data_IF_410202328716
#
_entry.id   IF_410202328716
#
_cell.length_a   1.000
_cell.length_b   1.000
_cell.length_c   1.000
_cell.angle_alpha   90.00
_cell.angle_beta   90.00
_cell.angle_gamma   90.00
#
_symmetry.space_group_name_H-M   'P 1'
#
loop_
_entity.id
_entity.type
_entity.pdbx_description
1 polymer ?
#
# COMPACT_ATOMS: atom_id res chain seq x y z
N UNK A 1 -33.08 13.29 16.73
CA UNK A 1 -33.94 12.25 16.35
C UNK A 1 -33.41 11.60 14.80
N UNK A 2 -32.60 10.43 14.35
CA UNK A 2 -32.95 9.94 12.92
C UNK A 2 -33.26 8.43 13.35
N UNK A 3 -34.50 8.45 13.13
CA UNK A 3 -35.02 6.92 13.17
C UNK A 3 -35.97 7.09 11.93
N UNK A 4 -35.98 6.46 11.00
CA UNK A 4 -36.71 6.53 9.74
C UNK A 4 -36.19 5.66 8.47
N UNK A 5 -34.92 5.55 8.30
CA UNK A 5 -34.73 4.92 7.67
C UNK A 5 -34.33 3.31 7.70
N UNK A 6 -34.90 2.41 6.50
CA UNK A 6 -34.46 0.64 6.41
C UNK A 6 -33.02 0.79 6.43
N UNK A 7 -31.87 -0.12 7.01
CA UNK A 7 -30.92 -0.78 6.16
C UNK A 7 -30.56 -0.83 4.66
N UNK A 8 -31.35 -1.15 3.79
CA UNK A 8 -31.96 -1.00 2.47
C UNK A 8 -31.48 0.97 2.21
N UNK A 9 -32.65 1.33 2.57
CA UNK A 9 -32.14 2.99 2.08
C UNK A 9 -31.28 3.23 2.96
N UNK A 10 -30.51 3.15 4.18
CA UNK A 10 -28.83 3.66 4.22
C UNK A 10 -28.04 3.04 3.63
N UNK A 11 -28.54 1.83 3.07
CA UNK A 11 -27.12 1.40 2.22
C UNK A 11 -26.94 2.20 0.59
N UNK A 12 -28.28 2.51 0.21
CA UNK A 12 -28.55 3.15 -1.33
C UNK A 12 -28.03 4.43 -0.84
N UNK A 13 -28.56 5.27 0.33
CA UNK A 13 -27.62 6.46 0.15
C UNK A 13 -26.56 6.83 0.58
N UNK A 14 -25.54 5.94 1.12
CA UNK A 14 -24.11 5.58 0.98
C UNK A 14 -24.08 5.26 -0.17
N UNK A 15 -24.31 4.42 -0.88
CA UNK A 15 -23.66 4.16 -2.56
C UNK A 15 -23.69 5.55 -3.06
N UNK A 16 -25.04 5.95 -3.13
CA UNK A 16 -25.24 7.23 -3.55
C UNK A 16 -24.26 8.85 -3.59
N UNK A 17 -24.38 8.95 -2.34
CA UNK A 17 -23.21 10.07 -1.73
C UNK A 17 -21.68 9.60 -2.22
N UNK A 18 -21.00 8.24 -2.43
CA UNK A 18 -19.74 7.68 -2.58
C UNK A 18 -19.62 8.40 -3.83
N UNK A 19 -20.87 7.86 -4.61
CA UNK A 19 -20.32 7.84 -6.25
C UNK A 19 -21.01 9.50 -6.51
N UNK A 20 -21.48 9.73 -5.99
CA UNK A 20 -21.35 11.73 -6.34
C UNK A 20 -20.09 12.30 -5.92
N UNK A 21 -19.45 11.38 -4.89
CA UNK A 21 -18.21 12.23 -4.26
C UNK A 21 -18.56 13.52 -3.27
N UNK A 22 -20.03 13.50 -2.73
CA UNK A 22 -20.28 14.31 -1.83
C UNK A 22 -19.80 14.29 -0.25
N UNK A 23 -18.58 13.77 0.08
CA UNK A 23 -18.22 13.16 1.11
C UNK A 23 -17.81 13.98 2.72
N UNK A 24 -18.67 15.08 2.69
CA UNK A 24 -18.91 16.32 3.66
C UNK A 24 -20.16 15.76 4.32
N UNK A 25 -21.46 15.51 3.02
CA UNK A 25 -22.63 14.98 3.87
C UNK A 25 -22.87 13.76 3.69
N UNK A 26 -21.83 12.89 3.25
CA UNK A 26 -21.83 11.24 4.07
C UNK A 26 -21.34 11.21 4.77
N UNK A 27 -20.11 11.65 5.68
CA UNK A 27 -19.85 12.00 7.05
C UNK A 27 -21.29 12.38 8.11
N UNK A 28 -22.12 13.16 7.49
CA UNK A 28 -22.72 14.09 8.27
C UNK A 28 -24.21 12.97 8.43
N UNK A 29 -24.32 12.33 7.45
CA UNK A 29 -25.41 11.23 7.28
C UNK A 29 -24.77 10.07 8.02
N UNK A 30 -23.92 9.24 8.13
CA UNK A 30 -23.11 8.64 8.96
C UNK A 30 -22.89 9.03 10.44
N UNK A 31 -22.74 10.12 10.85
CA UNK A 31 -22.86 10.98 12.18
C UNK A 31 -24.27 10.63 12.33
N UNK A 32 -25.60 10.66 11.98
CA UNK A 32 -26.47 11.02 12.39
C UNK A 32 -27.36 9.70 12.99
N UNK A 33 -26.51 8.84 13.02
CA UNK A 33 -26.25 7.19 13.69
C UNK A 33 -25.47 7.27 15.00
N UNK A 34 -26.15 6.69 15.72
CA UNK A 34 -25.49 6.94 17.13
C UNK A 34 -24.87 5.94 17.37
N UNK A 35 -23.49 6.31 17.16
CA UNK A 35 -21.84 4.99 17.26
C UNK A 35 -22.69 4.37 18.58
N UNK A 36 -23.62 3.52 18.71
CA UNK A 36 -23.57 2.50 19.85
C UNK A 36 -22.97 1.91 19.75
N UNK A 37 -21.83 1.34 19.86
CA UNK A 37 -21.13 -0.17 20.32
C UNK A 37 -21.92 -1.01 21.12
N UNK A 38 -22.02 -2.26 20.36
CA UNK A 38 -22.67 -3.72 21.15
C UNK A 38 -24.67 -3.70 20.55
N UNK A 39 -25.02 -2.49 19.89
CA UNK A 39 -26.81 -3.03 19.67
C UNK A 39 -26.36 -3.18 18.01
N UNK A 40 -25.59 -3.05 17.50
CA UNK A 40 -25.66 -3.27 15.58
C UNK A 40 -25.71 -4.26 15.36
N UNK A 41 -25.88 -5.78 16.35
CA UNK A 41 -26.06 -6.94 16.43
C UNK A 41 -27.58 -7.52 15.71
N UNK A 42 -28.56 -6.29 16.10
CA UNK A 42 -29.83 -6.64 15.81
C UNK A 42 -30.41 -5.92 14.65
N UNK A 43 -29.67 -5.45 13.67
CA UNK A 43 -30.81 -4.96 12.45
C UNK A 43 -29.65 -5.46 11.18
N UNK A 44 -29.34 -6.98 11.51
CA UNK A 44 -28.27 -7.11 10.41
C UNK A 44 -29.14 -8.37 9.66
N UNK A 45 -30.00 -8.02 8.96
CA UNK A 45 -30.66 -8.49 8.59
C UNK A 45 -30.43 -9.29 6.74
N UNK A 46 -28.81 -8.20 6.49
CA UNK A 46 -28.67 -8.06 4.39
C UNK A 46 -27.06 -7.67 4.75
N UNK A 47 -26.42 -8.57 4.57
CA UNK A 47 -24.72 -8.51 4.32
C UNK A 47 -24.41 -7.27 3.28
N UNK A 48 -25.13 -6.98 2.28
CA UNK A 48 -25.06 -6.10 1.38
C UNK A 48 -25.03 -4.89 1.73
N UNK A 49 -26.14 -4.42 2.71
CA UNK A 49 -26.16 -3.86 3.28
C UNK A 49 -25.69 -2.94 4.30
N UNK A 50 -25.15 -3.77 4.87
CA UNK A 50 -23.80 -3.55 6.00
C UNK A 50 -22.66 -3.47 5.66
N UNK A 51 -22.26 -3.88 4.19
CA UNK A 51 -20.73 -3.86 3.54
C UNK A 51 -21.26 -2.48 2.84
N UNK A 52 -22.02 -1.73 2.41
CA UNK A 52 -22.22 -0.37 1.52
C UNK A 52 -22.14 0.59 3.20
N UNK A 53 -22.46 0.64 4.08
CA UNK A 53 -22.19 1.36 5.13
C UNK A 53 -20.48 1.29 5.64
N UNK A 54 -20.30 -0.14 5.45
CA UNK A 54 -18.42 0.00 6.05
C UNK A 54 -17.89 0.42 4.77
N UNK A 55 -17.80 0.50 3.55
CA UNK A 55 -17.30 1.19 2.42
C UNK A 55 -17.43 2.78 2.53
N UNK A 56 -18.60 2.99 2.89
CA UNK A 56 -19.08 4.85 2.87
C UNK A 56 -17.87 5.23 4.36
N UNK A 57 -17.78 4.56 5.31
CA UNK A 57 -17.26 4.74 6.39
C UNK A 57 -15.54 4.56 6.39
N UNK A 58 -14.93 3.75 5.33
CA UNK A 58 -14.03 3.47 5.46
C UNK A 58 -13.31 4.87 4.21
N UNK A 59 -14.41 4.69 3.36
CA UNK A 59 -13.97 6.32 2.38
C UNK A 59 -13.84 7.75 3.38
N UNK A 60 -14.96 7.70 4.39
CA UNK A 60 -14.91 9.11 5.12
C UNK A 60 -13.86 8.93 6.06
N UNK A 61 -13.42 8.32 6.55
CA UNK A 61 -12.06 7.78 7.36
C UNK A 61 -10.89 8.49 6.60
N UNK A 62 -10.62 7.89 5.42
CA UNK A 62 -9.86 8.41 4.56
C UNK A 62 -9.75 9.69 3.97
N UNK A 63 -11.20 10.61 4.04
CA UNK A 63 -11.35 11.78 3.31
C UNK A 63 -11.05 12.99 4.43
N UNK A 64 -11.29 12.39 6.26
CA UNK A 64 -10.85 12.73 7.06
C UNK A 64 -9.08 12.62 7.68
N UNK A 65 -8.70 12.07 6.93
CA UNK A 65 -6.86 11.41 7.00
C UNK A 65 -6.99 10.64 8.37
N UNK A 66 -7.85 10.19 8.84
CA UNK A 66 -8.06 9.34 9.50
C UNK A 66 -7.35 7.95 9.37
N UNK A 67 -6.15 7.40 8.75
CA UNK A 67 -6.09 6.09 8.20
C UNK A 67 -6.04 5.19 9.44
N UNK A 68 -5.64 5.51 10.70
CA UNK A 68 -5.86 4.20 11.41
C UNK A 68 -7.27 3.68 11.37
N UNK A 69 -8.47 4.15 11.78
CA UNK A 69 -9.65 3.90 11.25
C UNK A 69 -9.84 3.21 10.53
N UNK A 70 -9.66 3.82 8.83
CA UNK A 70 -9.18 3.25 7.21
C UNK A 70 -8.93 1.85 7.75
N UNK A 71 -7.48 1.83 8.26
CA UNK A 71 -6.66 0.16 8.64
C UNK A 71 -7.73 -0.93 9.07
N UNK A 72 -8.08 -0.28 10.53
CA UNK A 72 -8.72 -1.18 11.26
C UNK A 72 -10.36 -1.57 10.48
N UNK A 73 -10.86 -0.81 9.82
CA UNK A 73 -12.05 -1.29 9.25
C UNK A 73 -12.15 -2.05 8.10
N UNK A 74 -11.10 -1.81 7.16
CA UNK A 74 -10.51 -2.85 5.79
C UNK A 74 -9.98 -3.95 6.69
N UNK A 75 -9.39 -4.04 7.70
CA UNK A 75 -8.78 -5.43 8.44
C UNK A 75 -9.60 -6.55 8.99
N UNK A 76 -11.21 -5.88 9.72
CA UNK A 76 -11.82 -6.47 10.61
C UNK A 76 -12.54 -6.80 10.02
N UNK A 77 -13.10 -6.44 8.67
CA UNK A 77 -14.54 -6.60 8.20
C UNK A 77 -13.92 -7.26 6.41
N UNK A 78 -14.91 -8.51 6.26
CA UNK A 78 -14.78 -9.33 5.05
C UNK A 78 -15.58 -8.34 3.64
N UNK A 79 -15.11 -8.07 2.73
CA UNK A 79 -16.03 -7.67 1.67
C UNK A 79 -16.19 -8.42 0.41
N UNK A 80 -17.04 -7.98 -0.28
CA UNK A 80 -17.63 -8.98 -1.53
C UNK A 80 -16.08 -8.08 -2.62
N UNK A 81 -16.23 -9.47 -3.48
CA UNK A 81 -15.36 -8.76 -4.75
C UNK A 81 -15.23 -7.24 -5.48
N UNK A 82 -16.68 -7.23 -5.80
CA UNK A 82 -17.09 -5.73 -6.17
C UNK A 82 -16.92 -4.68 -6.06
N UNK A 83 -16.30 -4.51 -3.97
CA UNK A 83 -15.88 -3.47 -3.59
C UNK A 83 -14.55 -3.51 -3.65
N UNK A 84 -13.98 -4.64 -3.62
CA UNK A 84 -12.33 -4.70 -3.44
C UNK A 84 -11.33 -3.45 -4.38
N UNK A 85 -11.97 -2.96 -5.59
CA UNK A 85 -11.54 -1.65 -6.51
C UNK A 85 -11.20 -0.82 -5.58
N UNK A 86 -12.29 0.21 -4.76
CA UNK A 86 -12.42 0.80 -3.98
C UNK A 86 -11.32 0.83 -2.65
N UNK A 87 -11.36 -0.06 -2.41
CA UNK A 87 -11.17 -0.41 -0.77
C UNK A 87 -9.55 -0.67 -0.89
N UNK A 88 -9.14 -1.26 -2.54
CA UNK A 88 -8.02 -1.53 -2.30
C UNK A 88 -7.02 0.06 -2.45
N UNK A 89 -7.82 0.55 -3.56
CA UNK A 89 -7.21 2.21 -3.95
C UNK A 89 -7.34 2.76 -2.51
N UNK A 90 -7.99 2.61 -1.49
CA UNK A 90 -8.27 3.83 -0.51
C UNK A 90 -7.18 3.25 0.45
N UNK A 91 -6.88 2.17 0.76
CA UNK A 91 -5.85 1.46 1.49
C UNK A 91 -4.82 1.97 0.81
N UNK A 92 -3.96 1.70 -0.49
CA UNK A 92 -2.52 2.10 -1.18
C UNK A 92 -2.84 3.51 -1.37
N UNK A 93 -3.47 4.41 -1.05
CA UNK A 93 -3.51 5.48 -1.16
C UNK A 93 -3.13 6.30 0.06
N UNK A 94 -3.79 5.66 1.29
CA UNK A 94 -3.62 6.33 2.39
C UNK A 94 -2.11 6.16 2.77
N UNK A 95 -1.52 4.49 2.29
CA UNK A 95 0.00 4.31 2.87
C UNK A 95 1.09 5.32 2.06
N UNK A 96 0.19 5.62 0.81
CA UNK A 96 1.18 6.54 -0.35
C UNK A 96 1.47 7.79 0.60
N UNK A 97 0.44 8.37 1.27
CA UNK A 97 -0.33 9.82 1.35
C UNK A 97 0.91 10.02 2.94
N UNK A 98 0.68 8.85 3.39
CA UNK A 98 1.60 9.25 5.15
C UNK A 98 2.77 8.99 4.99
N UNK A 99 3.47 8.22 3.39
CA UNK A 99 4.60 8.11 3.51
C UNK A 99 5.45 9.22 3.23
N UNK A 100 4.84 9.84 1.74
CA UNK A 100 4.99 11.63 1.15
C UNK A 100 5.21 12.37 2.01
N UNK A 101 4.12 12.57 3.14
CA UNK A 101 4.23 13.70 4.47
C UNK A 101 5.41 12.98 4.83
N UNK A 102 5.74 12.36 5.75
CA UNK A 102 6.83 11.73 6.18
C UNK A 102 8.19 12.17 5.82
N UNK A 103 7.89 12.03 4.25
CA UNK A 103 9.26 12.07 3.36
C UNK A 103 9.71 13.68 2.87
N UNK A 104 8.55 14.36 3.02
CA UNK A 104 8.03 15.79 2.48
C UNK A 104 8.41 16.26 0.88
N UNK A 105 8.38 15.22 0.09
CA UNK A 105 8.36 14.58 -0.86
C UNK A 105 7.18 13.64 -1.66
N UNK A 106 7.04 13.75 -2.71
CA UNK A 106 6.01 12.71 -3.66
C UNK A 106 6.58 11.44 -3.58
N UNK A 107 6.21 10.38 -3.92
CA UNK A 107 6.52 8.95 -3.99
C UNK A 107 6.85 8.87 -5.66
N UNK A 108 8.00 8.22 -6.12
CA UNK A 108 8.08 8.08 -7.44
C UNK A 108 7.40 6.11 -7.36
N UNK A 109 8.06 5.65 -8.95
CA UNK A 109 7.26 4.22 -8.76
C UNK A 109 8.08 3.31 -7.90
N UNK A 110 9.55 3.53 -7.74
CA UNK A 110 10.09 2.76 -6.74
C UNK A 110 9.48 3.04 -4.94
N UNK A 111 9.37 4.27 -5.03
CA UNK A 111 8.69 4.17 -3.66
C UNK A 111 7.51 3.82 -3.36
N UNK A 112 6.41 3.89 -4.46
CA UNK A 112 4.99 3.34 -4.14
C UNK A 112 5.15 1.73 -4.08
N UNK A 113 6.48 0.92 -5.21
CA UNK A 113 6.52 -0.61 -4.64
C UNK A 113 6.93 -0.81 -3.58
N UNK A 114 7.80 0.14 -2.88
CA UNK A 114 8.43 -0.13 -1.50
C UNK A 114 6.80 -0.56 -0.49
N UNK A 115 6.33 0.22 -0.31
CA UNK A 115 4.90 0.58 0.20
C UNK A 115 4.41 -0.44 -0.07
N UNK A 116 3.74 -0.85 -0.83
CA UNK A 116 2.94 -1.85 -1.43
C UNK A 116 3.62 -3.15 -0.73
N UNK A 117 4.80 -3.49 -1.33
CA UNK A 117 5.56 -4.67 0.08
C UNK A 117 5.51 -4.59 1.10
N UNK A 118 5.73 -3.75 1.94
CA UNK A 118 5.38 -3.15 3.15
C UNK A 118 3.85 -3.33 4.29
N UNK A 119 3.78 -2.64 3.45
CA UNK A 119 1.97 -2.84 3.70
C UNK A 119 1.11 -3.58 2.52
N UNK A 120 0.87 -5.27 2.23
CA UNK A 120 0.28 -5.95 1.40
C UNK A 120 -1.36 -5.76 1.71
N UNK A 121 -1.86 -5.87 0.76
CA UNK A 121 -3.53 -5.54 0.75
C UNK A 121 -4.34 -7.00 2.02
N UNK A 122 -4.60 -6.41 2.93
CA UNK A 122 -5.32 -7.37 3.53
C UNK A 122 -6.32 -8.31 3.20
N UNK A 123 -6.70 -9.74 3.06
CA UNK A 123 -6.84 -10.34 2.81
C UNK A 123 -8.88 -10.63 2.77
N UNK A 124 -9.35 -9.81 3.59
CA UNK A 124 -10.43 -8.78 3.54
C UNK A 124 -10.99 -8.14 2.58
N UNK A 125 -9.94 -7.51 1.69
CA UNK A 125 -10.29 -7.09 0.42
C UNK A 125 -9.38 -7.25 -0.50
N UNK A 126 -8.77 -8.82 -0.60
CA UNK A 126 -8.03 -9.15 -1.81
C UNK A 126 -8.09 -10.85 -1.22
N UNK A 127 -8.35 -11.25 -3.01
CA UNK A 127 -8.45 -13.00 -3.17
C UNK A 127 -7.72 -14.16 -2.61
N UNK A 128 -6.04 -13.13 -2.47
CA UNK A 128 -5.11 -14.34 -2.30
C UNK A 128 -3.84 -14.30 -3.29
N UNK A 129 -4.17 -13.53 -4.90
CA UNK A 129 -3.42 -14.15 -5.60
C UNK A 129 -2.23 -13.40 -5.69
N UNK A 130 -1.19 -13.85 -5.21
CA UNK A 130 0.14 -13.84 -4.85
C UNK A 130 1.13 -13.33 -6.69
N UNK A 131 0.95 -11.78 -6.96
CA UNK A 131 2.04 -11.49 -8.04
C UNK A 131 3.63 -12.00 -7.71
N UNK A 132 3.95 -13.17 -8.19
CA UNK A 132 5.39 -13.15 -8.30
C UNK A 132 5.80 -12.01 -9.20
N UNK A 133 6.38 -11.41 -8.08
CA UNK A 133 7.78 -10.71 -8.57
C UNK A 133 8.99 -11.41 -9.42
N UNK A 134 9.22 -12.56 -8.63
CA UNK A 134 10.47 -13.27 -9.17
C UNK A 134 10.24 -14.16 -10.29
N UNK A 135 11.14 -14.09 -10.98
CA UNK A 135 11.62 -14.67 -11.89
C UNK A 135 11.08 -16.48 -11.27
N UNK A 136 10.68 -17.60 -12.46
CA UNK A 136 10.37 -18.81 -12.30
C UNK A 136 12.06 -19.37 -11.70
N UNK A 137 12.02 -20.44 -10.93
CA UNK A 137 13.29 -20.96 -10.56
C UNK A 137 13.97 -21.35 -11.61
N UNK A 138 13.63 -22.20 -12.60
CA UNK A 138 14.26 -22.52 -13.76
C UNK A 138 14.70 -21.17 -14.49
N UNK A 139 14.24 -20.21 -14.78
CA UNK A 139 14.51 -19.21 -15.31
C UNK A 139 15.95 -18.26 -14.53
N UNK A 140 15.81 -18.50 -13.00
CA UNK A 140 16.68 -18.06 -12.33
C UNK A 140 17.96 -18.89 -12.21
N UNK A 141 18.11 -19.87 -12.60
CA UNK A 141 19.25 -21.01 -12.64
C UNK A 141 19.95 -20.82 -13.61
N UNK A 142 19.07 -20.63 -15.09
CA UNK A 142 19.76 -20.66 -16.35
C UNK A 142 20.59 -19.19 -15.81
N UNK A 143 19.62 -17.73 -15.59
CA UNK A 143 20.74 -16.82 -15.45
C UNK A 143 21.66 -16.60 -14.44
N UNK A 144 21.74 -17.11 -13.44
CA UNK A 144 22.72 -17.53 -12.57
C UNK A 144 24.15 -18.84 -13.07
N UNK A 145 23.76 -19.59 -13.39
CA UNK A 145 24.80 -20.18 -14.22
C UNK A 145 25.67 -19.83 -15.30
N UNK A 146 24.66 -18.92 -16.78
CA UNK A 146 25.32 -18.00 -17.30
C UNK A 146 26.37 -16.70 -16.82
N UNK A 147 25.73 -16.55 -15.59
CA UNK A 147 26.75 -14.83 -14.91
C UNK A 147 27.48 -15.58 -14.25
N UNK A 148 27.81 -16.90 -13.49
CA UNK A 148 29.30 -17.01 -13.16
C UNK A 148 29.86 -17.32 -14.11
N UNK A 149 29.76 -17.41 -15.66
CA UNK A 149 31.16 -18.01 -16.51
C UNK A 149 30.88 -16.28 -17.60
N UNK A 150 29.82 -15.95 -17.27
CA UNK A 150 30.49 -14.18 -18.00
C UNK A 150 29.54 -13.60 -17.58
N UNK A 151 29.92 -11.77 -17.02
CA UNK A 151 28.94 -11.28 -16.17
C UNK A 151 28.51 -9.86 -17.09
N UNK A 152 28.60 -10.22 -18.38
CA UNK A 152 28.37 -8.96 -19.17
C UNK A 152 28.03 -9.81 -20.78
N UNK A 153 26.68 -9.70 -20.75
CA UNK A 153 26.34 -10.36 -21.88
C UNK A 153 26.20 -9.42 -23.43
N UNK A 154 26.30 -9.78 -24.66
CA UNK A 154 26.40 -9.10 -25.68
C UNK A 154 24.63 -9.07 -26.13
N UNK A 155 24.53 -7.81 -27.36
CA UNK A 155 22.94 -7.70 -26.96
C UNK A 155 22.64 -9.27 -27.86
N UNK A 156 23.39 -10.24 -28.48
CA UNK A 156 22.55 -11.64 -28.91
C UNK A 156 22.49 -12.86 -28.08
N UNK A 157 23.36 -12.76 -27.09
CA UNK A 157 23.47 -13.32 -25.75
C UNK A 157 22.34 -13.11 -25.42
N UNK A 158 21.82 -11.71 -24.82
CA UNK A 158 20.70 -11.51 -23.99
C UNK A 158 19.29 -11.54 -24.74
N UNK A 159 19.18 -12.09 -25.88
CA UNK A 159 17.87 -12.35 -26.67
C UNK A 159 17.98 -13.88 -27.10
N UNK A 160 19.31 -14.41 -26.82
CA UNK A 160 19.32 -15.92 -26.95
C UNK A 160 19.17 -16.82 -25.12
N UNK A 161 19.61 -15.75 -24.35
CA UNK A 161 18.85 -16.13 -22.93
C UNK A 161 17.26 -15.45 -22.48
N UNK A 162 17.10 -14.45 -23.48
CA UNK A 162 15.30 -14.19 -23.50
C UNK A 162 14.62 -15.24 -24.14
N UNK A 163 15.12 -15.97 -25.27
CA UNK A 163 14.22 -17.10 -25.61
C UNK A 163 14.64 -18.24 -25.01
N UNK A 164 15.69 -18.47 -24.26
CA UNK A 164 15.72 -19.79 -23.26
C UNK A 164 15.45 -19.82 -22.24
N UNK A 165 15.04 -18.93 -21.36
CA UNK A 165 14.25 -18.36 -20.19
C UNK A 165 12.82 -18.30 -20.09
N UNK A 166 12.73 -17.82 -21.45
CA UNK A 166 10.55 -17.45 -21.25
C UNK A 166 10.70 -15.92 -21.01
N UNK A 167 11.76 -15.13 -21.07
CA UNK A 167 12.04 -14.30 -20.43
C UNK A 167 12.24 -13.13 -21.69
N UNK A 168 11.94 -11.46 -21.17
CA UNK A 168 12.14 -10.77 -22.19
C UNK A 168 13.86 -10.17 -22.49
N UNK A 169 14.03 -9.40 -23.44
CA UNK A 169 15.71 -9.13 -23.39
C UNK A 169 15.95 -8.02 -22.46
N UNK A 170 14.96 -7.25 -22.29
CA UNK A 170 14.73 -5.91 -21.05
C UNK A 170 14.56 -6.43 -19.82
N UNK A 171 14.35 -7.56 -19.22
CA UNK A 171 13.87 -8.28 -18.36
C UNK A 171 15.19 -9.11 -18.01
N UNK A 172 16.10 -9.60 -18.97
CA UNK A 172 17.41 -10.02 -19.04
C UNK A 172 18.79 -8.96 -18.44
N UNK A 173 18.51 -7.96 -19.28
CA UNK A 173 19.52 -6.72 -19.37
C UNK A 173 19.54 -6.25 -17.94
N UNK A 174 18.16 -5.99 -17.57
CA UNK A 174 17.52 -5.58 -16.36
C UNK A 174 18.21 -6.88 -14.88
N UNK A 175 18.32 -7.74 -15.09
CA UNK A 175 18.39 -9.07 -13.86
C UNK A 175 20.23 -8.69 -14.21
N UNK A 176 20.45 -8.88 -15.33
CA UNK A 176 22.12 -8.76 -15.28
C UNK A 176 22.81 -7.46 -14.53
N UNK A 177 22.16 -6.17 -15.00
CA UNK A 177 22.54 -5.21 -14.17
C UNK A 177 22.22 -5.30 -12.62
N UNK A 178 20.88 -5.32 -12.56
CA UNK A 178 20.91 -5.48 -10.56
C UNK A 178 21.32 -6.30 -10.30
N UNK A 179 22.26 -7.86 -10.48
CA UNK A 179 23.04 -8.62 -9.94
C UNK A 179 24.45 -8.06 -9.78
N UNK A 180 24.88 -7.59 -10.79
CA UNK A 180 26.71 -6.61 -10.79
C UNK A 180 26.41 -5.51 -9.91
N UNK A 181 24.80 -5.13 -9.34
CA UNK A 181 24.89 -3.75 -8.88
C UNK A 181 25.19 -4.33 -7.08
N UNK A 182 24.29 -5.44 -6.93
CA UNK A 182 24.19 -6.26 -5.64
C UNK A 182 25.80 -6.78 -5.37
N UNK A 183 26.44 -7.23 -6.18
CA UNK A 183 27.90 -7.70 -6.28
C UNK A 183 29.16 -6.66 -5.58
N UNK A 184 28.79 -5.75 -6.36
CA UNK A 184 29.47 -4.16 -5.81
C UNK A 184 29.17 -3.85 -4.45
N UNK A 185 28.00 -3.71 -4.14
CA UNK A 185 27.13 -3.11 -2.63
C UNK A 185 27.76 -4.53 -1.87
N UNK A 186 27.60 -5.77 -1.71
CA UNK A 186 28.33 -6.46 -0.96
C UNK A 186 30.30 -6.52 -1.09
N UNK A 187 30.26 -6.51 -1.76
CA UNK A 187 32.33 -5.77 -2.36
C UNK A 187 32.82 -4.68 -1.03
N UNK A 188 31.71 -3.47 -1.17
CA UNK A 188 31.83 -2.43 -0.78
C UNK A 188 31.34 -2.28 0.77
N UNK A 189 30.91 -3.31 1.54
CA UNK A 189 30.01 -3.77 2.42
C UNK A 189 31.74 -4.54 3.41
N UNK A 190 32.16 -5.34 2.40
CA UNK A 190 33.38 -6.42 2.86
C UNK A 190 34.49 -5.68 3.02
N UNK A 191 34.49 -4.31 2.25
CA UNK A 191 35.75 -3.89 2.03
C UNK A 191 36.00 -2.79 3.45
N UNK A 192 35.00 -2.24 4.32
CA UNK A 192 34.66 -1.82 5.27
C UNK A 192 34.79 -2.23 6.70
N UNK A 193 34.75 -3.85 6.55
CA UNK A 193 35.11 -5.26 7.61
C UNK A 193 36.31 -5.01 7.50
N UNK A 194 37.72 -4.82 6.77
CA UNK A 194 38.63 -5.35 6.40
C UNK A 194 39.81 -4.64 6.51
N UNK A 195 39.68 -2.92 6.83
CA UNK A 195 40.20 -2.00 6.90
C UNK A 195 40.22 -1.17 8.08
N UNK A 196 40.68 -1.55 9.08
CA UNK A 196 40.98 -0.97 10.58
C UNK A 196 40.89 -1.84 11.54
N UNK A 197 41.52 -2.74 12.07
CA UNK A 197 42.52 -3.29 13.17
C UNK A 197 43.44 -2.36 13.35
N UNK A 198 43.46 -1.42 14.01
CA UNK A 198 44.31 -0.51 14.89
C UNK A 198 43.50 0.30 16.01
N UNK A 199 43.99 0.14 17.08
CA UNK A 199 43.64 0.29 18.19
C UNK A 199 44.38 1.80 18.43
N UNK A 200 44.09 3.03 18.90
CA UNK A 200 42.70 3.35 20.30
C UNK A 200 42.83 4.93 19.98
N UNK A 201 41.78 4.88 20.83
CA UNK A 201 41.80 6.14 22.06
C UNK A 201 40.56 6.92 22.20
N UNK A 202 39.53 6.93 22.99
CA UNK A 202 39.05 7.28 24.32
C UNK A 202 38.10 8.71 23.47
N UNK A 203 36.70 8.27 23.38
CA UNK A 203 36.08 9.59 24.21
C UNK A 203 34.35 8.98 23.86
N UNK A 204 33.62 8.43 24.66
CA UNK A 204 32.74 8.81 25.68
C UNK A 204 31.42 8.94 25.28
N UNK A 205 30.43 8.56 26.04
CA UNK A 205 28.89 8.80 25.80
C UNK A 205 28.40 7.85 25.24
N UNK A 206 27.83 6.91 26.49
CA UNK A 206 26.18 6.17 26.48
C UNK A 206 25.23 6.78 25.44
N UNK A 207 23.97 5.89 25.26
CA UNK A 207 23.11 6.80 24.29
C UNK A 207 21.72 7.16 25.45
N UNK A 208 21.60 8.83 24.63
CA UNK A 208 19.79 8.74 25.52
C UNK A 208 18.76 8.15 24.61
N UNK A 209 17.65 8.09 25.35
CA UNK A 209 16.29 7.23 24.97
C UNK A 209 15.77 8.30 24.20
N UNK A 210 14.53 8.31 23.28
CA UNK A 210 13.72 8.78 22.53
C UNK A 210 13.45 10.15 23.00
N UNK A 211 13.12 11.05 22.46
CA UNK A 211 12.41 12.37 22.43
C UNK A 211 10.90 11.82 21.88
N UNK A 212 9.91 11.76 22.47
CA UNK A 212 8.93 12.13 22.84
C UNK A 212 8.70 13.82 22.40
N UNK A 213 8.16 14.46 21.76
CA UNK A 213 8.44 15.74 21.71
C UNK A 213 6.63 15.89 20.49
N UNK A 214 5.59 16.18 21.64
CA UNK A 214 4.57 16.63 21.03
C UNK A 214 4.89 17.75 20.03
N UNK A 215 4.97 18.01 18.61
CA UNK A 215 4.72 19.14 17.66
C UNK A 215 3.32 19.10 17.21
N UNK A 216 2.89 20.45 17.82
CA UNK A 216 1.59 20.94 17.85
C UNK A 216 1.31 20.99 16.20
N UNK A 217 0.47 20.41 15.63
CA UNK A 217 0.21 20.26 14.17
C UNK A 217 -1.12 21.64 14.36
N UNK A 218 -0.89 22.67 14.32
CA UNK A 218 -1.80 23.46 14.37
C UNK A 218 -1.32 24.76 13.50
N UNK A 219 -0.98 24.75 12.24
CA UNK A 219 -1.50 25.68 11.34
C UNK A 219 -0.47 25.56 9.54
N UNK A 220 -1.31 25.31 8.72
CA UNK A 220 -1.34 25.49 7.28
C UNK A 220 -0.97 24.60 6.85
N UNK A 221 -0.71 24.07 5.17
CA UNK A 221 -2.71 24.47 4.40
C UNK A 221 -2.91 22.82 3.83
N UNK A 222 -4.02 22.96 3.71
CA UNK A 222 -5.21 21.70 2.97
C UNK A 222 -4.27 21.02 2.35
N UNK A 223 -4.45 19.47 2.82
CA UNK A 223 -3.82 18.49 1.73
C UNK A 223 -5.25 17.74 2.20
N UNK A 224 -7.06 18.13 1.59
CA UNK A 224 -8.00 17.24 1.29
C UNK A 224 -7.14 16.55 0.62
N UNK A 225 -7.39 14.67 0.60
CA UNK A 225 -7.65 14.29 -0.66
C UNK A 225 -8.62 14.80 -1.45
N UNK A 226 -7.87 14.24 -2.98
CA UNK A 226 -8.68 14.81 -3.74
C UNK A 226 -10.05 14.22 -4.29
N UNK A 227 -11.13 15.05 -4.56
CA UNK A 227 -12.35 14.43 -4.47
C UNK A 227 -12.51 12.33 -4.98
N UNK A 228 -12.97 11.97 -4.77
CA UNK A 228 -13.72 10.45 -5.36
C UNK A 228 -13.85 10.43 -6.58
N UNK A 229 -13.94 12.28 -7.00
CA UNK A 229 -15.01 11.96 -8.44
C UNK A 229 -14.34 11.25 -9.55
N UNK A 230 -13.50 10.70 -9.60
CA UNK A 230 -12.98 9.81 -10.57
C UNK A 230 -13.01 8.61 -10.45
N UNK A 231 -14.03 7.74 -9.78
CA UNK A 231 -14.85 6.87 -9.28
C UNK A 231 -15.89 6.79 -10.33
N UNK A 232 -15.24 6.43 -12.15
CA UNK A 232 -16.43 6.02 -12.74
C UNK A 232 -16.62 4.39 -12.80
N UNK A 233 -17.77 4.21 -12.79
CA UNK A 233 -18.40 3.02 -12.83
C UNK A 233 -16.68 1.52 -13.85
N UNK A 234 -16.13 1.07 -13.48
CA UNK A 234 -15.32 -0.43 -14.18
C UNK A 234 -16.58 -0.83 -15.10
N UNK A 235 -16.88 -0.58 -16.15
CA UNK A 235 -17.29 -0.78 -17.51
C UNK A 235 -17.04 -2.30 -17.01
N UNK A 236 -18.55 -2.92 -17.04
CA UNK A 236 -18.88 -4.20 -16.85
C UNK A 236 -18.08 -5.76 -16.57
#
# INVERSE_FOLDING_TARGET
MAMGFSPEQVACVCEVLLQSGSMDRLSSFLCSFPSNSSSSSVYLGMAQSQESVLKARAAVAFHHCRFAELYTLLEENTFSPRSHPLLQQLWLRAHYMEAELQRGRPLGAVGKYRIRRKFPLPRTIWDGEETSYCFKEKSRSVLREWYCRKPYPSPREKRDLAAATGLTATQVSNWFKNRRQRDRAATNRQGRTSAGAFLSSDEELSPPASPSTLFSCSQQLSAHPPPLRHLGPAHY
#
